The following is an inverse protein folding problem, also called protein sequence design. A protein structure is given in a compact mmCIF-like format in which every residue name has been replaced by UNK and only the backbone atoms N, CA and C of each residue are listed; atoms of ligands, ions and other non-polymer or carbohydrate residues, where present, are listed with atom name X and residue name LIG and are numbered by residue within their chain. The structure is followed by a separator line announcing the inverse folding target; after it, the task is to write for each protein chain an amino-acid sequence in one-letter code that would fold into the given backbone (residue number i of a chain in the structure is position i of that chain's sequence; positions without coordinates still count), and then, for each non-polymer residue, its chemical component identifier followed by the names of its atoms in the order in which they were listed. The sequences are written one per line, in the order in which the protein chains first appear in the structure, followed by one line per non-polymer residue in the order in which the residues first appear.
data_IF_341978748300
#
_entry.id   IF_341978748300
#
_cell.length_a   1.000
_cell.length_b   1.000
_cell.length_c   1.000
_cell.angle_alpha   90.00
_cell.angle_beta   90.00
_cell.angle_gamma   90.00
#
_symmetry.space_group_name_H-M   'P 1'
#
loop_
_entity.id
_entity.type
_entity.pdbx_description
1 polymer ?
#
# COMPACT_ATOMS: atom_id res chain seq x y z
N UNK A 1 -6.86 2.09 -4.90
CA UNK A 1 -7.64 2.46 -6.01
C UNK A 1 -7.73 3.97 -6.26
N UNK A 2 -7.56 4.20 -7.79
CA UNK A 2 -6.71 5.65 -8.11
C UNK A 2 -7.57 5.99 -8.84
N UNK A 3 -8.28 6.77 -8.98
CA UNK A 3 -9.50 7.63 -9.56
C UNK A 3 -9.75 9.17 -9.95
N UNK A 4 -8.36 9.94 -9.37
CA UNK A 4 -7.80 11.01 -10.02
C UNK A 4 -6.49 11.41 -9.86
N UNK A 5 -6.03 12.40 -10.67
CA UNK A 5 -4.47 12.41 -10.71
C UNK A 5 -3.93 12.66 -9.51
N UNK A 6 -4.73 13.50 -8.47
CA UNK A 6 -4.04 13.37 -6.99
C UNK A 6 -3.97 11.84 -6.01
N UNK A 7 -4.80 10.78 -6.18
CA UNK A 7 -4.66 9.87 -5.98
C UNK A 7 -3.82 8.99 -6.70
N UNK A 8 -3.36 9.16 -7.93
CA UNK A 8 -2.65 8.35 -8.80
C UNK A 8 -1.33 9.04 -8.14
N UNK A 9 -0.38 10.23 -7.90
CA UNK A 9 0.23 10.61 -7.42
C UNK A 9 0.45 10.10 -5.62
N UNK A 10 -0.25 10.95 -5.12
CA UNK A 10 -0.44 10.53 -3.59
C UNK A 10 0.01 8.84 -3.34
N UNK A 11 -0.87 7.78 -4.05
CA UNK A 11 -0.40 6.34 -4.26
C UNK A 11 1.28 6.14 -4.49
N UNK A 12 2.00 6.51 -5.33
CA UNK A 12 2.75 6.76 -5.15
C UNK A 12 3.96 7.27 -4.12
N UNK A 13 3.60 8.38 -3.60
CA UNK A 13 4.46 9.69 -2.94
C UNK A 13 4.34 9.34 -1.23
N UNK A 14 3.18 8.84 -1.10
CA UNK A 14 3.06 8.39 0.48
C UNK A 14 3.26 6.86 0.95
N UNK A 15 2.27 6.15 -0.25
CA UNK A 15 2.45 4.80 0.18
C UNK A 15 3.24 3.68 -0.24
N UNK A 16 4.16 4.51 -1.42
CA UNK A 16 5.17 3.56 -2.21
C UNK A 16 4.49 2.37 -2.93
N UNK A 17 3.01 2.59 -3.59
CA UNK A 17 2.12 1.46 -3.53
C UNK A 17 2.98 1.10 -5.16
N UNK A 18 3.19 -0.40 -5.15
CA UNK A 18 3.81 -0.73 -6.11
C UNK A 18 2.35 -1.36 -7.14
N UNK A 19 1.29 -1.19 -6.83
CA UNK A 19 0.34 -1.51 -7.93
C UNK A 19 -1.05 -0.99 -7.49
N UNK A 20 -1.79 -0.73 -8.81
CA UNK A 20 -3.32 0.46 -8.57
C UNK A 20 -4.39 -0.47 -9.03
N UNK A 21 -5.40 -0.07 -8.78
CA UNK A 21 -6.86 -0.09 -9.17
C UNK A 21 -7.37 0.77 -9.84
N UNK A 22 -8.41 1.01 -11.15
CA UNK A 22 -8.71 1.74 -11.58
C UNK A 22 -9.95 1.40 -12.22
N UNK A 23 -11.24 2.50 -12.05
CA UNK A 23 -12.48 1.70 -12.29
C UNK A 23 -13.35 2.25 -13.64
N UNK A 24 -12.68 0.74 -14.34
CA UNK A 24 -13.09 0.79 -16.22
C UNK A 24 -14.05 1.71 -16.53
N UNK A 25 -15.02 1.47 -15.58
CA UNK A 25 -16.67 2.37 -16.08
C UNK A 25 -16.59 3.68 -15.39
N UNK A 26 -15.61 4.06 -14.82
CA UNK A 26 -15.52 5.53 -14.25
C UNK A 26 -15.34 6.71 -14.84
N UNK A 27 -13.99 6.00 -16.05
CA UNK A 27 -12.90 6.80 -16.74
C UNK A 27 -12.96 6.74 -18.35
N UNK A 28 -12.89 7.49 -18.76
CA UNK A 28 -12.07 7.30 -20.34
C UNK A 28 -11.31 6.15 -20.60
N UNK A 29 -10.71 6.04 -21.65
CA UNK A 29 -9.64 5.58 -21.78
C UNK A 29 -8.39 6.06 -21.75
N UNK A 30 -9.00 7.29 -22.17
CA UNK A 30 -7.69 8.72 -22.16
C UNK A 30 -7.55 8.92 -20.99
N UNK A 31 -8.60 9.24 -19.87
CA UNK A 31 -8.24 9.47 -18.46
C UNK A 31 -7.40 8.36 -17.60
N UNK A 32 -7.85 7.22 -18.12
CA UNK A 32 -7.09 5.83 -17.45
C UNK A 32 -5.80 5.84 -18.13
N UNK A 33 -5.78 6.44 -19.44
CA UNK A 33 -3.91 6.28 -19.70
C UNK A 33 -3.07 6.76 -18.91
N UNK A 34 -4.01 8.44 -18.87
CA UNK A 34 -3.22 9.41 -17.99
C UNK A 34 -2.61 9.10 -16.33
N UNK A 35 -4.00 8.29 -15.89
CA UNK A 35 -3.68 8.13 -14.71
C UNK A 35 -2.42 7.18 -14.45
N UNK A 36 -2.53 5.97 -15.69
CA UNK A 36 -1.74 4.94 -15.23
C UNK A 36 -0.04 5.97 -15.20
N UNK A 37 -0.04 6.79 -16.37
CA UNK A 37 1.02 7.68 -16.76
C UNK A 37 1.43 7.96 -15.70
N UNK A 38 0.84 8.81 -14.57
CA UNK A 38 1.32 9.67 -13.53
C UNK A 38 1.64 8.54 -12.38
N UNK A 39 1.09 7.56 -12.32
CA UNK A 39 1.20 6.61 -11.05
C UNK A 39 2.64 5.57 -11.37
N UNK A 40 3.13 5.82 -12.64
CA UNK A 40 4.07 5.20 -13.41
C UNK A 40 5.56 6.08 -13.16
N UNK A 41 5.10 7.27 -13.94
CA UNK A 41 6.11 8.73 -13.26
C UNK A 41 6.73 9.00 -11.99
N UNK A 42 5.74 8.84 -11.17
CA UNK A 42 5.89 9.68 -9.44
C UNK A 42 6.85 8.82 -8.77
N UNK A 43 7.68 9.56 -7.96
CA UNK A 43 8.63 8.49 -7.51
C UNK A 43 7.91 8.34 -5.81
N UNK A 44 8.18 7.65 -5.08
CA UNK A 44 8.45 7.70 -3.73
C UNK A 44 8.68 8.88 -3.66
N UNK A 45 8.39 9.33 -2.07
CA UNK A 45 9.03 10.66 -1.63
C UNK A 45 10.32 10.03 -0.84
N UNK A 46 9.74 9.06 -0.06
CA UNK A 46 11.25 8.32 0.78
C UNK A 46 10.80 9.07 2.51
N UNK A 47 10.03 9.76 2.87
CA UNK A 47 9.74 10.96 3.92
C UNK A 47 9.79 9.97 5.18
N UNK A 48 9.98 10.09 6.08
CA UNK A 48 10.44 8.96 7.26
C UNK A 48 9.05 8.68 7.63
N UNK A 49 8.07 9.46 7.53
CA UNK A 49 6.43 9.22 8.68
C UNK A 49 5.77 8.52 7.08
N UNK A 50 6.46 8.15 5.71
CA UNK A 50 5.67 7.31 5.00
C UNK A 50 5.58 6.04 5.03
N UNK A 51 7.30 6.12 5.43
CA UNK A 51 8.19 4.74 5.45
C UNK A 51 7.94 4.21 6.43
N UNK A 52 7.99 4.77 7.59
CA UNK A 52 7.85 4.29 9.11
C UNK A 52 6.13 3.72 8.98
N UNK A 53 4.95 4.09 8.01
CA UNK A 53 3.78 3.42 7.92
C UNK A 53 3.90 1.66 6.87
N UNK A 54 4.37 2.36 5.93
CA UNK A 54 5.09 1.28 4.69
C UNK A 54 5.73 0.44 6.10
N UNK A 55 6.54 0.24 6.67
CA UNK A 55 6.97 -0.67 7.60
C UNK A 55 6.12 -1.52 8.70
N UNK A 56 5.22 -0.77 9.30
CA UNK A 56 4.36 -1.20 10.53
C UNK A 56 3.48 -2.11 9.60
N UNK A 57 2.84 -1.58 8.78
CA UNK A 57 2.29 -2.86 7.75
C UNK A 57 2.93 -3.87 7.34
N UNK A 58 4.16 -3.70 7.08
CA UNK A 58 4.86 -5.04 6.48
C UNK A 58 5.18 -6.19 7.90
N UNK A 59 5.36 -5.08 9.01
CA UNK A 59 5.53 -6.15 10.11
C UNK A 59 4.14 -6.70 10.48
N UNK A 60 3.18 -6.15 10.56
CA UNK A 60 1.78 -6.59 10.59
C UNK A 60 1.63 -7.76 9.73
N UNK A 61 2.09 -7.86 8.46
CA UNK A 61 1.88 -9.07 7.73
C UNK A 61 3.12 -10.19 7.97
N UNK A 62 3.95 -9.91 8.51
CA UNK A 62 4.77 -10.82 8.81
C UNK A 62 4.68 -11.25 10.09
N UNK A 63 4.00 -10.85 11.14
CA UNK A 63 3.93 -11.12 12.70
C UNK A 63 2.34 -11.59 13.32
N UNK A 64 1.15 -10.94 12.44
CA UNK A 64 0.26 -10.44 12.64
C UNK A 64 0.00 -9.34 13.78
N UNK A 65 1.05 -8.76 14.48
CA UNK A 65 0.84 -8.16 15.58
C UNK A 65 1.84 -6.01 15.03
N UNK A 66 1.67 -5.38 15.84
CA UNK A 66 2.43 -4.00 16.16
C UNK A 66 4.01 -4.03 16.80
N UNK A 67 4.32 -5.17 17.24
CA UNK A 67 5.69 -5.12 18.21
C UNK A 67 6.19 -6.25 17.66
N UNK A 68 7.77 -6.31 17.93
CA UNK A 68 8.04 -7.28 17.24
C UNK A 68 8.20 -8.65 18.38
N UNK A 69 7.82 -8.28 19.37
CA UNK A 69 7.03 -9.46 20.36
C UNK A 69 5.52 -9.93 20.61
N UNK A 70 5.08 -9.19 19.55
CA UNK A 70 3.38 -9.71 19.51
C UNK A 70 3.38 -11.44 18.38
N UNK A 71 4.65 -11.26 17.36
CA UNK A 71 4.64 -12.57 16.88
C UNK A 71 4.71 -14.04 17.71
N UNK A 72 4.94 -13.99 18.72
CA UNK A 72 5.32 -14.88 19.35
C UNK A 72 3.63 -15.39 20.27
N UNK A 73 2.56 -15.04 20.03
CA UNK A 73 1.71 -15.13 20.79
C UNK A 73 0.73 -15.84 19.84
N UNK A 74 0.83 -16.06 18.74
CA UNK A 74 0.06 -16.93 17.82
C UNK A 74 0.21 -18.25 17.17
N UNK A 75 1.49 -19.10 18.11
CA UNK A 75 1.69 -20.35 17.88
C UNK A 75 1.50 -21.65 18.91
N UNK A 76 0.42 -21.14 20.35
CA UNK A 76 0.58 -21.72 21.28
C UNK A 76 -0.76 -22.40 21.47
N UNK A 77 -1.91 -22.10 20.37
CA UNK A 77 -3.62 -22.41 20.75
C UNK A 77 -3.61 -23.53 19.37
N UNK A 78 -2.93 -24.18 18.87
CA UNK A 78 -3.52 -25.64 17.94
C UNK A 78 -2.70 -27.31 18.93
N UNK A 79 -2.13 -26.94 19.81
CA UNK A 79 -2.09 -28.05 20.64
C UNK A 79 -2.89 -28.61 21.68
N UNK A 80 -4.18 -28.86 22.26
CA UNK A 80 -4.90 -29.82 22.84
C UNK A 80 -6.16 -30.16 22.39
N UNK A 81 -6.29 -30.99 22.22
CA UNK A 81 -6.89 -32.75 22.14
C UNK A 81 -8.30 -31.90 21.35
#
# INVERSE_FOLDING_TARGET
LVWNEDTARLARQHNDANVISVGARQHSEEELEALIDLFLAEPFTGEERHQRRIDLVGLYERTGGYSESAGSAGSAEAATE
#
